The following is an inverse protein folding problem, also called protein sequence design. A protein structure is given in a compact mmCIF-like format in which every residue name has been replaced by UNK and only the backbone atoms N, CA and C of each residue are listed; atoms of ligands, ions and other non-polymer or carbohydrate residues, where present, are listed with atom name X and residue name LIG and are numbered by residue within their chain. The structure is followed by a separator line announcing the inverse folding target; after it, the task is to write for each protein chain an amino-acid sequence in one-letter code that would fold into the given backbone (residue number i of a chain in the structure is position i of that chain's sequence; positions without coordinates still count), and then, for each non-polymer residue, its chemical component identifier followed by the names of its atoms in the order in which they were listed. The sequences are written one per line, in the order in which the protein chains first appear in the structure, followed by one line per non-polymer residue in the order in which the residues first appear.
data_IF_063887427682
#
_entry.id   IF_063887427682
#
_cell.length_a   1.000
_cell.length_b   1.000
_cell.length_c   1.000
_cell.angle_alpha   90.00
_cell.angle_beta   90.00
_cell.angle_gamma   90.00
#
_symmetry.space_group_name_H-M   'P 1'
#
loop_
_entity.id
_entity.type
_entity.pdbx_description
1 polymer ?
#
# COMPACT_ATOMS: atom_id res chain seq x y z
N UNK A 1 34.37 -4.57 -42.34
CA UNK A 1 32.85 -5.16 -41.92
C UNK A 1 33.05 -4.80 -41.01
N UNK A 2 32.12 -3.79 -40.81
CA UNK A 2 31.73 -2.81 -38.96
C UNK A 2 30.87 -3.84 -38.83
N UNK A 3 30.84 -4.36 -37.66
CA UNK A 3 30.35 -4.83 -36.41
C UNK A 3 29.00 -3.63 -36.04
N UNK A 4 27.66 -4.27 -36.81
CA UNK A 4 26.42 -3.80 -36.21
C UNK A 4 26.14 -4.26 -34.78
N UNK A 5 26.26 -3.02 -34.21
CA UNK A 5 25.89 -3.35 -32.78
C UNK A 5 24.43 -3.68 -32.91
N UNK A 6 24.02 -5.02 -32.18
CA UNK A 6 22.71 -5.33 -31.75
C UNK A 6 21.95 -4.28 -30.72
N UNK A 7 20.94 -3.39 -31.42
CA UNK A 7 20.12 -2.32 -30.77
C UNK A 7 20.40 -2.44 -28.72
N UNK A 8 21.02 -1.56 -28.63
CA UNK A 8 21.59 -1.29 -27.11
C UNK A 8 20.38 -2.09 -26.13
N UNK A 9 20.53 -2.84 -25.53
CA UNK A 9 20.04 -3.28 -24.67
C UNK A 9 20.71 -2.59 -23.39
N UNK A 10 20.10 -1.31 -23.10
CA UNK A 10 20.16 -0.42 -21.77
C UNK A 10 18.97 -0.42 -21.41
N UNK A 11 19.13 -0.90 -19.99
CA UNK A 11 17.67 -1.00 -19.25
C UNK A 11 17.83 0.08 -18.92
N UNK A 12 16.49 1.15 -18.10
CA UNK A 12 16.12 2.48 -18.10
C UNK A 12 17.35 3.33 -17.33
N UNK A 13 17.93 4.15 -18.54
CA UNK A 13 18.79 5.02 -18.14
C UNK A 13 18.39 6.23 -17.53
N UNK A 14 19.18 6.66 -16.21
CA UNK A 14 18.66 7.47 -15.37
C UNK A 14 18.23 8.83 -16.24
N UNK A 15 18.39 9.41 -17.52
CA UNK A 15 18.16 10.18 -17.98
C UNK A 15 16.67 9.84 -18.63
N UNK A 16 16.25 8.60 -19.02
CA UNK A 16 15.32 8.44 -19.87
C UNK A 16 14.14 9.04 -18.77
N UNK A 17 14.53 8.06 -17.16
CA UNK A 17 13.15 8.14 -16.17
C UNK A 17 13.23 9.31 -16.06
N UNK A 18 14.25 10.25 -15.48
CA UNK A 18 14.28 11.66 -15.22
C UNK A 18 13.32 12.72 -16.38
N UNK A 19 13.66 12.12 -17.92
CA UNK A 19 12.94 12.70 -18.73
C UNK A 19 11.22 12.20 -18.65
N UNK A 20 10.59 11.13 -18.48
CA UNK A 20 9.58 10.51 -18.13
C UNK A 20 9.11 11.32 -16.99
N UNK A 21 9.34 11.65 -15.90
CA UNK A 21 8.94 11.91 -15.15
C UNK A 21 8.82 13.65 -15.15
N UNK A 22 9.71 14.07 -15.81
CA UNK A 22 9.91 16.16 -16.17
C UNK A 22 8.76 15.98 -17.13
N UNK A 23 8.39 15.09 -18.03
CA UNK A 23 7.27 15.41 -18.98
C UNK A 23 5.55 15.18 -17.93
N UNK A 24 5.53 14.10 -17.87
CA UNK A 24 4.20 14.08 -16.74
C UNK A 24 4.27 15.40 -15.73
N UNK A 25 5.37 15.75 -14.97
CA UNK A 25 5.27 16.76 -14.45
C UNK A 25 5.42 18.19 -14.54
N UNK A 26 5.31 18.59 -15.91
CA UNK A 26 5.34 19.32 -17.13
C UNK A 26 3.79 19.61 -17.38
N UNK A 27 3.35 18.38 -17.63
CA UNK A 27 1.74 18.48 -17.72
C UNK A 27 0.66 18.50 -16.96
N UNK A 28 1.10 18.08 -16.09
CA UNK A 28 -0.04 18.27 -14.90
C UNK A 28 -0.05 19.17 -14.21
N UNK A 29 1.21 20.25 -14.37
CA UNK A 29 1.38 21.54 -13.59
C UNK A 29 -0.01 22.24 -14.41
N UNK A 30 -0.48 21.94 -16.15
CA UNK A 30 -1.65 22.43 -16.65
C UNK A 30 -2.75 22.37 -16.13
N UNK A 31 -3.88 23.64 -16.23
CA UNK A 31 -4.75 23.60 -15.34
C UNK A 31 -5.89 22.59 -16.23
N UNK A 32 -6.03 22.11 -17.63
CA UNK A 32 -6.69 21.00 -17.94
C UNK A 32 -6.80 19.55 -18.15
N UNK A 33 -8.05 19.27 -18.72
CA UNK A 33 -7.52 17.39 -18.62
C UNK A 33 -6.49 17.37 -19.72
N UNK A 34 -5.79 16.33 -19.40
CA UNK A 34 -4.71 15.71 -20.41
C UNK A 34 -4.44 14.60 -20.44
N UNK A 35 -4.80 13.79 -21.94
CA UNK A 35 -4.90 12.40 -22.35
C UNK A 35 -3.78 12.04 -21.83
N UNK A 36 -3.34 10.94 -21.46
CA UNK A 36 -2.56 10.31 -20.77
C UNK A 36 -1.69 9.59 -22.19
N UNK A 37 -2.42 9.44 -23.51
CA UNK A 37 -1.76 9.37 -24.67
C UNK A 37 -0.94 10.17 -25.06
N UNK A 38 -0.37 10.63 -24.61
CA UNK A 38 0.72 11.86 -24.74
C UNK A 38 1.73 11.12 -24.05
N UNK A 39 1.89 10.63 -23.14
CA UNK A 39 2.67 9.77 -22.81
C UNK A 39 2.89 8.52 -22.84
N UNK A 40 2.26 7.77 -23.82
CA UNK A 40 2.80 6.44 -23.82
C UNK A 40 4.22 6.61 -24.52
N UNK A 41 4.34 7.78 -25.84
CA UNK A 41 6.25 7.04 -26.03
C UNK A 41 6.87 7.52 -25.31
N UNK A 42 7.16 8.69 -24.32
CA UNK A 42 8.15 8.86 -23.73
C UNK A 42 8.18 7.45 -22.21
N UNK A 43 6.77 6.90 -21.90
CA UNK A 43 6.92 5.32 -20.85
C UNK A 43 7.79 4.44 -21.61
N UNK A 44 7.11 4.11 -23.19
CA UNK A 44 8.13 3.28 -24.02
C UNK A 44 9.59 3.49 -24.27
N UNK A 45 10.12 5.00 -24.13
CA UNK A 45 11.47 4.85 -24.47
C UNK A 45 12.60 5.20 -23.16
N UNK A 46 11.48 5.58 -22.24
CA UNK A 46 11.61 5.07 -20.37
C UNK A 46 12.16 3.63 -20.76
N UNK A 47 11.93 2.48 -21.07
CA UNK A 47 12.16 0.99 -20.86
C UNK A 47 12.38 0.73 -19.40
N UNK A 48 11.07 0.96 -19.21
CA UNK A 48 10.99 0.39 -17.57
C UNK A 48 11.34 -1.01 -17.63
N UNK A 49 11.96 -1.62 -15.89
CA UNK A 49 11.86 -2.97 -15.69
C UNK A 49 10.09 -4.08 -15.57
N UNK A 50 9.52 -2.70 -14.95
CA UNK A 50 8.19 -3.34 -14.56
C UNK A 50 7.05 -3.38 -15.86
N UNK A 51 7.98 -2.79 -17.18
CA UNK A 51 6.70 -2.61 -18.23
C UNK A 51 7.56 -3.46 -19.29
N UNK A 52 8.60 -4.30 -19.42
CA UNK A 52 9.26 -4.31 -20.80
C UNK A 52 8.97 -4.40 -21.94
N UNK A 53 7.70 -5.28 -21.96
CA UNK A 53 7.05 -5.20 -23.70
C UNK A 53 6.27 -4.00 -23.71
N UNK A 54 6.61 -2.82 -23.02
CA UNK A 54 5.57 -0.95 -23.57
C UNK A 54 5.69 -1.40 -24.51
N UNK A 55 6.88 -1.25 -25.84
CA UNK A 55 6.89 -1.13 -27.09
C UNK A 55 6.48 -2.12 -27.74
N UNK A 56 6.29 -3.46 -27.38
CA UNK A 56 5.94 -4.62 -28.07
C UNK A 56 4.54 -4.62 -28.51
N UNK A 57 3.96 -5.15 -29.64
CA UNK A 57 2.82 -5.54 -30.04
C UNK A 57 2.15 -6.87 -29.00
N UNK A 58 2.78 -7.87 -28.44
CA UNK A 58 2.91 -8.47 -27.52
C UNK A 58 2.24 -8.04 -26.14
N UNK A 59 1.00 -8.56 -25.33
CA UNK A 59 1.03 -8.12 -24.18
C UNK A 59 1.54 -8.24 -23.55
N UNK A 60 2.14 -7.20 -22.19
CA UNK A 60 3.23 -7.63 -21.20
C UNK A 60 1.83 -7.64 -20.02
N UNK A 61 1.54 -9.25 -19.41
CA UNK A 61 0.76 -9.83 -18.57
C UNK A 61 1.44 -9.11 -17.64
N UNK A 62 2.46 -9.12 -17.13
CA UNK A 62 3.09 -8.69 -15.82
C UNK A 62 2.96 -7.02 -15.38
N UNK A 63 3.14 -6.50 -16.06
CA UNK A 63 2.71 -5.04 -15.98
C UNK A 63 1.36 -4.80 -16.28
N UNK A 64 0.72 -5.51 -16.78
CA UNK A 64 -1.35 -5.15 -16.69
C UNK A 64 -1.45 -5.59 -15.07
N UNK A 65 -0.65 -7.07 -14.85
CA UNK A 65 -1.18 -7.54 -13.23
C UNK A 65 -0.76 -6.55 -12.22
N UNK A 66 0.30 -6.06 -12.66
CA UNK A 66 1.26 -4.85 -11.51
C UNK A 66 0.10 -3.30 -11.55
N UNK A 67 0.31 -3.03 -12.69
CA UNK A 67 -1.22 -2.13 -12.51
C UNK A 67 -2.23 -2.18 -12.07
N UNK A 68 -2.77 -3.15 -12.49
CA UNK A 68 -4.34 -3.72 -11.79
C UNK A 68 -4.23 -3.90 -10.02
N UNK A 69 -3.15 -4.38 -9.41
CA UNK A 69 -3.01 -4.63 -8.17
C UNK A 69 -3.30 -3.68 -7.76
N UNK A 70 -2.32 -2.46 -8.29
CA UNK A 70 -2.44 -0.90 -7.55
C UNK A 70 -3.62 0.50 -7.70
N UNK A 71 -4.05 -0.25 -8.65
CA UNK A 71 -5.11 0.48 -9.47
C UNK A 71 -6.41 -0.18 -8.38
N UNK A 72 -7.88 0.59 -8.52
CA UNK A 72 -8.89 0.12 -8.02
C UNK A 72 -9.46 -0.60 -8.57
N UNK A 73 -10.34 -1.36 -8.21
CA UNK A 73 -11.82 -2.38 -9.52
C UNK A 73 -12.57 -1.39 -10.32
N UNK A 74 -12.84 -0.56 -9.92
CA UNK A 74 -13.69 0.56 -10.66
C UNK A 74 -12.81 1.86 -11.81
N UNK A 75 -11.38 1.19 -11.93
CA UNK A 75 -10.12 1.38 -13.25
C UNK A 75 -11.16 0.84 -14.60
N UNK A 76 -11.88 -0.08 -14.51
CA UNK A 76 -12.22 -0.89 -15.76
C UNK A 76 -13.02 -0.05 -16.52
N UNK A 77 -14.02 0.82 -15.54
CA UNK A 77 -15.07 1.92 -16.07
C UNK A 77 -14.55 2.81 -16.11
N UNK A 78 -13.85 3.50 -15.45
CA UNK A 78 -13.09 4.92 -15.27
C UNK A 78 -12.33 5.16 -16.90
N UNK A 79 -12.47 6.56 -17.28
CA UNK A 79 -11.74 7.51 -17.73
C UNK A 79 -11.08 8.53 -17.26
N UNK A 80 -12.10 9.04 -16.36
CA UNK A 80 -11.54 10.14 -15.81
C UNK A 80 -10.68 10.40 -14.53
N UNK A 81 -9.56 10.56 -14.58
CA UNK A 81 -8.74 10.59 -13.29
C UNK A 81 -8.29 12.01 -12.57
N UNK A 82 -9.19 12.09 -11.57
CA UNK A 82 -8.54 13.83 -10.92
C UNK A 82 -7.69 13.62 -9.76
N UNK A 83 -6.78 13.42 -9.64
CA UNK A 83 -5.55 13.93 -8.81
C UNK A 83 -5.98 15.19 -7.96
N UNK A 84 -5.88 14.90 -6.64
CA UNK A 84 -5.87 16.13 -5.59
C UNK A 84 -5.32 15.97 -3.76
N UNK A 85 -5.05 16.90 -3.22
CA UNK A 85 -4.59 16.50 -1.97
C UNK A 85 -5.16 16.50 -0.80
N UNK A 86 -6.86 17.04 -0.81
CA UNK A 86 -7.90 17.23 0.32
C UNK A 86 -8.87 17.59 -0.30
N UNK A 87 -10.33 16.73 0.46
CA UNK A 87 -11.71 17.44 0.09
C UNK A 87 -12.08 18.45 -0.42
N UNK A 88 -11.52 19.55 0.37
CA UNK A 88 -11.46 21.23 -0.23
C UNK A 88 -11.09 21.36 -1.48
N UNK A 89 -10.41 21.10 -2.04
CA UNK A 89 -9.62 21.14 -3.54
C UNK A 89 -10.68 20.28 -4.28
N UNK A 90 -11.28 19.20 -4.37
CA UNK A 90 -12.38 18.79 -5.07
C UNK A 90 -12.86 19.78 -4.80
N UNK A 91 -14.00 19.93 -4.29
CA UNK A 91 -14.69 20.52 -4.09
C UNK A 91 -14.67 22.11 -4.77
N UNK A 92 -14.05 22.67 -4.68
CA UNK A 92 -13.52 23.98 -5.01
C UNK A 92 -13.67 23.66 -6.72
N UNK A 93 -13.03 22.34 -6.89
CA UNK A 93 -12.47 22.90 -8.49
C UNK A 93 -13.50 21.56 -9.41
N UNK A 94 -14.16 20.57 -8.67
CA UNK A 94 -15.68 20.01 -9.43
C UNK A 94 -16.86 20.33 -8.83
N UNK A 95 -16.84 21.61 -7.70
CA UNK A 95 -18.40 21.69 -7.36
C UNK A 95 -19.14 20.21 -6.42
N UNK A 96 -18.21 19.03 -6.06
CA UNK A 96 -18.90 18.10 -5.77
C UNK A 96 -18.12 17.40 -4.07
N UNK A 97 -18.42 17.07 -3.81
CA UNK A 97 -18.16 16.46 -2.35
C UNK A 97 -17.54 15.14 -2.36
N UNK A 98 -16.47 15.12 -3.29
CA UNK A 98 -15.49 13.72 -3.54
C UNK A 98 -16.31 12.63 -2.28
N UNK A 99 -16.14 12.47 -1.01
CA UNK A 99 -15.95 12.08 -0.44
C UNK A 99 -17.49 11.16 -0.15
N UNK A 100 -17.74 11.44 -0.87
CA UNK A 100 -19.86 10.82 -0.96
C UNK A 100 -19.75 9.93 -1.74
N UNK A 101 -18.96 9.95 -2.89
CA UNK A 101 -18.90 9.02 -3.69
C UNK A 101 -18.67 7.75 -3.14
N UNK A 102 -18.60 6.87 -4.12
CA UNK A 102 -17.79 5.04 -3.77
C UNK A 102 -16.53 5.11 -3.35
N UNK A 103 -16.11 4.99 -1.84
CA UNK A 103 -14.64 4.69 -1.22
C UNK A 103 -14.59 3.54 -1.61
N UNK A 104 -13.17 3.50 -2.82
CA UNK A 104 -12.21 2.07 -3.26
C UNK A 104 -10.84 2.14 -2.62
N UNK A 105 -10.54 1.17 -2.78
CA UNK A 105 -8.92 1.03 -2.28
C UNK A 105 -8.12 -0.21 -3.20
N UNK A 106 -6.87 -0.02 -3.32
CA UNK A 106 -5.88 -0.97 -4.25
C UNK A 106 -5.49 -1.76 -3.20
N UNK A 107 -5.41 -3.22 -3.63
CA UNK A 107 -4.62 -4.26 -2.65
C UNK A 107 -2.71 -4.07 -2.62
N UNK A 108 -2.26 -3.59 -3.88
CA UNK A 108 -0.65 -3.30 -4.23
C UNK A 108 0.05 -1.98 -3.37
N UNK A 109 -1.35 -1.24 -3.25
CA UNK A 109 -1.00 0.32 -3.00
C UNK A 109 -1.87 1.07 -2.49
N UNK A 110 -2.03 1.04 -1.19
CA UNK A 110 -3.21 1.59 -0.26
C UNK A 110 -2.85 3.32 -0.32
N UNK A 111 -4.23 3.60 -0.99
CA UNK A 111 -4.38 4.97 -1.15
C UNK A 111 -6.54 5.46 -1.43
N UNK A 112 -6.73 6.28 -0.78
CA UNK A 112 -8.04 7.11 -0.73
C UNK A 112 -8.27 7.05 -2.22
N UNK A 113 -9.05 6.49 -2.71
CA UNK A 113 -10.11 6.97 -3.66
C UNK A 113 -11.22 6.29 -3.56
N UNK A 114 -11.97 7.73 -4.79
CA UNK A 114 -13.50 7.86 -4.51
C UNK A 114 -14.09 7.74 -5.99
N UNK A 115 -14.68 6.57 -6.23
CA UNK A 115 -15.79 6.40 -7.74
C UNK A 115 -16.82 7.25 -7.71
N UNK A 116 -17.10 8.06 -8.64
CA UNK A 116 -18.58 8.28 -9.02
C UNK A 116 -19.73 7.16 -9.68
N UNK A 117 -19.25 6.35 -9.92
CA UNK A 117 -20.44 4.92 -9.71
C UNK A 117 -20.30 5.04 -12.05
N UNK A 118 -20.02 6.07 -12.38
CA UNK A 118 -19.62 6.17 -13.72
C UNK A 118 -18.34 6.16 -14.70
N UNK A 119 -17.67 7.50 -14.52
CA UNK A 119 -16.87 7.32 -15.46
C UNK A 119 -15.45 7.85 -15.04
N UNK A 120 -15.71 8.46 -13.48
CA UNK A 120 -14.47 9.59 -12.85
C UNK A 120 -14.28 8.83 -11.41
N UNK A 121 -12.60 9.03 -11.12
CA UNK A 121 -11.66 8.39 -10.16
C UNK A 121 -11.08 9.49 -9.53
N UNK A 122 -11.27 10.49 -8.35
CA UNK A 122 -10.56 10.66 -7.75
C UNK A 122 -9.91 10.28 -6.85
N UNK A 123 -8.99 11.06 -6.72
CA UNK A 123 -7.61 9.90 -6.46
C UNK A 123 -6.79 11.26 -5.47
N UNK A 124 -6.72 10.68 -3.70
CA UNK A 124 -6.37 11.48 -2.72
C UNK A 124 -4.59 11.28 -2.70
N UNK A 125 -3.73 12.10 -2.91
CA UNK A 125 -2.08 11.94 -3.20
C UNK A 125 -1.74 12.81 -2.40
N UNK A 126 -0.76 12.21 -1.17
CA UNK A 126 0.02 12.80 0.21
C UNK A 126 1.39 13.08 -0.28
N UNK A 127 1.61 12.54 -1.32
CA UNK A 127 3.11 13.07 -1.87
C UNK A 127 3.24 13.45 -3.48
N UNK A 128 4.36 14.24 -3.96
CA UNK A 128 5.02 13.76 -5.84
C UNK A 128 4.90 12.49 -5.87
N UNK A 129 5.64 11.55 -4.80
CA UNK A 129 5.91 10.16 -5.21
C UNK A 129 4.80 9.58 -5.23
N UNK A 130 3.74 9.26 -4.59
CA UNK A 130 1.91 8.86 -5.87
C UNK A 130 1.68 9.40 -6.92
N UNK A 131 2.07 10.40 -7.25
CA UNK A 131 2.31 10.79 -8.71
C UNK A 131 2.86 9.85 -9.83
N UNK A 132 4.03 9.53 -9.29
CA UNK A 132 5.49 9.22 -9.54
C UNK A 132 5.04 7.56 -9.58
N UNK A 133 3.94 6.86 -8.72
CA UNK A 133 3.64 5.27 -9.21
C UNK A 133 2.06 5.63 -9.72
N UNK A 134 0.89 6.55 -9.40
CA UNK A 134 -0.58 6.53 -10.27
C UNK A 134 0.20 6.86 -11.67
N UNK A 135 0.65 7.82 -12.35
CA UNK A 135 1.00 7.99 -13.70
C UNK A 135 1.34 6.87 -14.03
N UNK A 136 2.44 6.22 -13.78
CA UNK A 136 2.77 5.15 -14.71
C UNK A 136 2.15 3.76 -14.53
N UNK A 137 1.20 3.67 -13.80
CA UNK A 137 0.28 2.80 -13.69
C UNK A 137 -0.90 2.72 -14.50
N UNK A 138 -1.42 3.87 -14.47
CA UNK A 138 -2.33 4.05 -15.61
C UNK A 138 -1.70 4.49 -16.85
N UNK A 139 -0.52 4.88 -17.03
CA UNK A 139 0.08 4.12 -18.63
C UNK A 139 0.03 3.06 -18.98
N UNK A 140 0.80 2.37 -18.14
CA UNK A 140 0.96 1.02 -18.91
C UNK A 140 -0.67 0.48 -18.71
N UNK A 141 -1.54 0.40 -18.14
CA UNK A 141 -2.33 -0.34 -18.11
C UNK A 141 -3.79 0.33 -19.17
N UNK A 142 -3.08 0.90 -19.62
CA UNK A 142 -3.38 2.21 -21.32
C UNK A 142 -2.99 1.18 -22.32
N UNK A 143 -1.49 0.78 -22.10
CA UNK A 143 -1.03 0.55 -23.42
C UNK A 143 -1.54 -1.10 -23.37
N UNK A 144 -1.54 -1.99 -22.20
CA UNK A 144 -1.97 -3.39 -21.99
C UNK A 144 -3.26 -3.22 -22.69
N UNK A 145 -4.45 -2.57 -21.90
CA UNK A 145 -5.59 -2.39 -22.29
C UNK A 145 -5.30 -1.99 -24.09
N UNK A 146 -4.76 -1.53 -24.55
CA UNK A 146 -5.57 -1.31 -25.86
C UNK A 146 -4.55 -2.36 -26.69
N UNK A 147 -3.34 -3.17 -26.36
CA UNK A 147 -2.99 -4.24 -27.12
C UNK A 147 -3.90 -5.52 -27.03
N UNK A 148 -4.41 -5.82 -26.03
CA UNK A 148 -5.74 -6.65 -25.29
C UNK A 148 -6.77 -6.49 -26.58
N UNK A 149 -7.12 -4.80 -26.34
CA UNK A 149 -8.46 -4.20 -27.22
C UNK A 149 -8.31 -5.07 -28.36
N UNK A 150 -7.03 -4.83 -29.41
CA UNK A 150 -6.98 -4.97 -30.76
C UNK A 150 -6.92 -6.55 -31.04
N UNK A 151 -6.58 -7.25 -29.98
CA UNK A 151 -6.29 -8.88 -29.87
C UNK A 151 -7.87 -9.60 -29.85
N UNK A 152 -8.39 -8.71 -28.79
CA UNK A 152 -9.69 -9.32 -28.82
C UNK A 152 -10.62 -8.98 -29.65
N UNK A 153 -10.46 -8.13 -30.95
CA UNK A 153 -10.98 -7.48 -31.71
C UNK A 153 -11.63 -8.58 -32.76
N UNK A 154 -10.79 -9.52 -32.79
CA UNK A 154 -10.79 -10.68 -33.82
C UNK A 154 -11.80 -11.97 -33.25
N UNK A 155 -11.84 -11.87 -31.84
CA UNK A 155 -12.24 -12.83 -30.92
C UNK A 155 -13.62 -13.10 -30.51
N UNK A 156 -14.82 -14.38 -30.71
CA UNK A 156 -15.62 -14.38 -30.36
C UNK A 156 -15.88 -14.45 -28.59
N UNK A 157 -16.43 -14.07 -28.17
CA UNK A 157 -16.76 -14.19 -27.01
C UNK A 157 -18.22 -14.57 -26.38
N UNK A 158 -19.05 -14.38 -27.53
CA UNK A 158 -20.44 -15.25 -27.17
C UNK A 158 -19.98 -16.73 -27.13
N UNK A 159 -20.53 -17.39 -25.98
CA UNK A 159 -20.41 -19.03 -25.21
C UNK A 159 -19.33 -19.12 -24.25
N UNK A 160 -18.58 -18.37 -24.35
CA UNK A 160 -17.35 -18.02 -23.32
C UNK A 160 -17.74 -17.96 -21.95
N UNK A 161 -18.98 -18.87 -21.53
CA UNK A 161 -19.36 -18.51 -20.20
C UNK A 161 -18.69 -19.31 -18.75
N UNK A 162 -18.18 -20.21 -19.63
CA UNK A 162 -17.37 -21.23 -18.38
C UNK A 162 -15.54 -20.66 -18.34
N UNK A 163 -15.21 -20.72 -17.40
CA UNK A 163 -13.74 -20.61 -16.57
C UNK A 163 -12.80 -21.04 -17.79
N UNK A 164 -13.21 -22.30 -18.14
CA UNK A 164 -12.04 -23.07 -19.07
C UNK A 164 -12.27 -22.08 -20.45
N UNK A 165 -13.36 -21.97 -20.92
CA UNK A 165 -13.22 -21.12 -22.42
C UNK A 165 -12.65 -20.02 -21.69
N UNK A 166 -12.98 -18.71 -20.96
CA UNK A 166 -11.78 -17.64 -21.03
C UNK A 166 -10.65 -18.34 -20.35
N UNK A 167 -10.12 -18.95 -20.00
CA UNK A 167 -8.45 -19.67 -20.15
C UNK A 167 -8.21 -19.95 -22.05
N UNK A 168 -9.14 -20.10 -22.13
CA UNK A 168 -8.48 -20.48 -23.76
C UNK A 168 -8.46 -18.97 -24.47
N UNK A 169 -9.28 -17.77 -24.25
CA UNK A 169 -9.45 -16.45 -24.98
C UNK A 169 -7.96 -15.93 -24.50
N UNK A 170 -8.02 -16.32 -23.01
CA UNK A 170 -6.32 -15.12 -22.62
C UNK A 170 -5.38 -16.22 -23.12
N UNK A 171 -5.27 -17.65 -23.67
CA UNK A 171 -3.99 -18.07 -23.96
C UNK A 171 -3.87 -17.42 -25.29
N UNK A 172 -5.06 -17.62 -25.90
CA UNK A 172 -4.49 -17.14 -27.59
C UNK A 172 -4.12 -15.69 -27.66
N UNK A 173 -4.58 -14.36 -25.96
CA UNK A 173 -3.97 -13.79 -26.59
C UNK A 173 -2.11 -13.37 -25.77
N UNK A 174 -2.06 -14.62 -25.38
CA UNK A 174 -0.45 -15.00 -25.25
C UNK A 174 -0.15 -14.38 -23.99
N UNK A 175 -1.64 -14.76 -22.91
CA UNK A 175 -1.56 -14.86 -21.36
C UNK A 175 -1.02 -16.13 -20.53
N UNK A 176 -0.42 -16.39 -19.94
CA UNK A 176 -0.05 -17.58 -19.24
C UNK A 176 -1.21 -18.10 -18.28
N UNK A 177 -1.32 -19.36 -18.17
CA UNK A 177 -2.11 -20.27 -17.06
C UNK A 177 -2.04 -19.52 -15.47
N UNK A 178 -0.82 -19.62 -15.21
CA UNK A 178 -0.90 -19.00 -13.96
C UNK A 178 -0.90 -17.17 -13.98
N UNK A 179 -0.87 -16.04 -14.99
CA UNK A 179 -0.89 -15.05 -14.85
C UNK A 179 -2.78 -15.12 -15.50
N UNK A 180 -3.58 -16.39 -16.25
CA UNK A 180 -4.48 -15.63 -15.55
C UNK A 180 -5.48 -16.09 -14.53
N UNK A 181 -4.81 -17.21 -13.87
CA UNK A 181 -5.32 -17.45 -12.35
C UNK A 181 -4.95 -15.93 -11.61
N UNK A 182 -3.81 -15.80 -11.53
CA UNK A 182 -3.88 -13.93 -11.05
C UNK A 182 -4.83 -12.98 -11.42
N UNK A 183 -5.36 -13.11 -12.90
CA UNK A 183 -6.33 -12.27 -13.48
C UNK A 183 -7.58 -12.46 -12.77
N UNK A 184 -8.01 -14.18 -12.59
CA UNK A 184 -9.19 -14.12 -11.58
C UNK A 184 -9.12 -14.45 -10.20
N UNK A 185 -7.76 -13.97 -9.82
CA UNK A 185 -7.94 -13.40 -7.74
C UNK A 185 -8.33 -11.67 -8.36
N UNK A 186 -8.16 -11.29 -9.14
CA UNK A 186 -8.28 -9.90 -9.38
C UNK A 186 -9.63 -9.32 -9.63
N UNK A 187 -10.22 -10.36 -10.66
CA UNK A 187 -11.89 -9.64 -11.28
C UNK A 187 -12.33 -10.38 -10.71
N UNK A 188 -12.04 -11.92 -10.11
CA UNK A 188 -12.96 -12.81 -10.35
C UNK A 188 -14.00 -13.46 -11.68
N UNK A 189 -14.85 -12.81 -12.15
CA UNK A 189 -15.20 -13.05 -13.50
C UNK A 189 -14.20 -12.40 -14.17
N UNK A 190 -13.74 -13.22 -15.46
CA UNK A 190 -12.85 -12.87 -16.41
C UNK A 190 -13.28 -12.25 -17.54
N UNK A 191 -14.91 -12.85 -17.70
CA UNK A 191 -15.81 -12.38 -18.52
C UNK A 191 -16.19 -10.83 -18.93
N UNK A 192 -16.73 -10.25 -18.09
CA UNK A 192 -16.99 -8.71 -17.51
C UNK A 192 -15.90 -7.99 -18.04
N UNK A 193 -14.82 -7.49 -17.39
CA UNK A 193 -13.63 -7.41 -17.95
C UNK A 193 -13.01 -7.77 -19.58
N UNK A 194 -13.03 -8.54 -19.88
CA UNK A 194 -12.89 -8.81 -21.53
C UNK A 194 -13.80 -8.18 -22.21
N UNK A 195 -15.25 -9.08 -22.14
CA UNK A 195 -16.16 -7.81 -22.77
C UNK A 195 -16.08 -6.15 -22.74
N UNK A 196 -15.24 -5.66 -21.46
CA UNK A 196 -14.72 -4.09 -21.69
C UNK A 196 -13.72 -3.78 -22.15
N UNK A 197 -13.22 -4.71 -22.22
CA UNK A 197 -11.52 -4.35 -23.01
C UNK A 197 -11.96 -4.59 -24.57
N UNK A 198 -12.81 -5.43 -25.33
CA UNK A 198 -13.21 -5.75 -26.19
C UNK A 198 -14.14 -4.67 -26.85
N UNK A 199 -14.84 -3.65 -26.51
CA UNK A 199 -15.82 -2.81 -26.66
C UNK A 199 -15.21 -1.97 -26.91
N UNK A 200 -14.09 -1.14 -26.25
CA UNK A 200 -13.12 0.60 -26.37
C UNK A 200 -12.12 0.36 -26.05
N UNK A 201 -11.20 0.84 -26.78
CA UNK A 201 -9.79 1.25 -26.33
C UNK A 201 -10.03 2.04 -24.86
N UNK A 202 -8.93 1.90 -23.93
CA UNK A 202 -8.78 3.07 -23.27
C UNK A 202 -8.12 4.29 -23.60
N UNK A 203 -8.56 5.24 -23.07
CA UNK A 203 -8.33 6.76 -23.37
C UNK A 203 -8.54 7.44 -21.63
N UNK A 204 -7.19 7.49 -21.07
CA UNK A 204 -7.70 7.97 -20.01
C UNK A 204 -7.40 9.54 -20.25
N UNK A 205 -8.13 10.53 -19.06
CA UNK A 205 -7.27 11.40 -19.14
C UNK A 205 -7.82 11.72 -17.44
N UNK A 206 -6.09 12.77 -17.44
CA UNK A 206 -5.76 13.20 -15.73
C UNK A 206 -5.87 14.48 -15.91
N UNK A 207 -6.45 14.89 -14.42
CA UNK A 207 -6.37 16.26 -14.37
C UNK A 207 -5.86 16.22 -12.42
N UNK A 208 -4.95 17.07 -12.56
CA UNK A 208 -4.17 17.65 -11.14
C UNK A 208 -5.07 18.46 -10.71
N UNK A 209 -5.69 18.33 -9.38
CA UNK A 209 -5.95 19.60 -8.39
C UNK A 209 -5.41 20.41 -7.56
N UNK A 210 -4.68 21.08 -7.66
CA UNK A 210 -3.44 21.58 -6.49
C UNK A 210 -1.95 21.11 -7.12
N UNK A 211 -1.80 20.00 -5.66
CA UNK A 211 0.02 19.64 -6.22
C UNK A 211 1.41 20.81 -5.53
N UNK A 212 0.50 21.34 -4.49
CA UNK A 212 1.58 22.56 -4.06
C UNK A 212 2.05 21.26 -3.09
N UNK A 213 3.40 22.21 -2.35
CA UNK A 213 4.10 21.67 -1.64
C UNK A 213 4.04 21.64 -0.45
N UNK A 214 3.10 23.28 -0.16
CA UNK A 214 2.13 24.05 1.02
C UNK A 214 0.68 22.94 1.40
N UNK A 215 0.47 22.32 0.21
CA UNK A 215 -1.31 21.22 -0.03
C UNK A 215 -0.38 20.37 0.52
N UNK A 216 0.56 19.46 0.73
CA UNK A 216 1.13 18.18 1.38
C UNK A 216 1.39 18.17 2.81
N UNK A 217 1.80 19.77 3.23
CA UNK A 217 1.93 19.93 4.30
C UNK A 217 0.81 20.12 5.21
N UNK A 218 -0.21 20.66 4.35
CA UNK A 218 -1.25 20.85 4.98
C UNK A 218 -2.44 19.84 5.25
N UNK A 219 -2.19 18.55 4.73
CA UNK A 219 -2.54 17.61 4.04
C UNK A 219 -2.25 16.07 5.71
N UNK A 220 -0.76 16.47 5.75
CA UNK A 220 0.24 15.71 6.80
C UNK A 220 -0.43 16.58 8.21
N UNK A 221 -0.31 18.05 8.39
CA UNK A 221 -0.90 18.28 9.83
C UNK A 221 -1.98 18.74 9.88
N UNK A 222 -3.40 17.83 8.96
CA UNK A 222 -4.70 17.27 9.12
C UNK A 222 -4.61 16.20 10.15
N UNK A 223 -3.68 15.13 9.20
CA UNK A 223 -3.55 14.02 9.93
C UNK A 223 -2.63 13.92 10.95
N UNK A 224 -1.94 14.92 11.51
CA UNK A 224 -1.31 14.51 12.95
C UNK A 224 -2.10 15.41 13.66
N UNK A 225 -3.06 16.48 13.75
CA UNK A 225 -4.34 16.75 14.54
C UNK A 225 -4.91 15.55 15.63
N UNK A 226 -5.33 14.72 15.17
CA UNK A 226 -6.09 13.32 16.37
C UNK A 226 -4.88 12.84 16.64
N UNK A 227 -3.75 12.71 16.55
CA UNK A 227 -2.44 11.89 17.22
C UNK A 227 -2.02 13.29 18.18
N UNK A 228 -2.17 14.73 17.59
CA UNK A 228 -1.93 15.02 19.17
C UNK A 228 -2.30 15.65 19.85
N UNK A 229 -3.72 15.65 19.57
CA UNK A 229 -4.95 15.91 20.72
C UNK A 229 -5.18 14.83 21.59
N UNK A 230 -4.62 13.12 20.79
CA UNK A 230 -4.71 12.12 21.76
C UNK A 230 -3.16 12.26 22.76
N UNK A 231 -1.89 12.84 22.15
CA UNK A 231 -0.98 12.86 23.08
C UNK A 231 -1.40 13.91 24.10
N UNK A 232 -1.74 15.10 24.24
CA UNK A 232 -2.33 15.98 25.00
C UNK A 232 -3.36 15.16 25.67
N UNK A 233 -4.26 15.18 25.44
CA UNK A 233 -5.55 14.08 26.64
C UNK A 233 -4.54 13.12 27.09
N UNK A 234 -4.00 12.31 26.79
CA UNK A 234 -3.25 11.51 27.51
C UNK A 234 -1.78 12.06 28.32
N UNK A 235 -1.95 13.29 28.47
CA UNK A 235 -0.89 14.13 29.48
C UNK A 235 0.22 13.46 29.09
N UNK A 236 0.83 13.56 27.82
CA UNK A 236 1.96 13.03 26.70
C UNK A 236 2.36 14.40 26.07
N UNK A 237 2.30 15.48 26.31
CA UNK A 237 2.87 16.58 24.96
C UNK A 237 4.45 16.34 25.25
N UNK A 238 5.15 16.62 26.49
CA UNK A 238 6.95 16.82 26.87
C UNK A 238 6.93 16.01 26.61
N UNK A 239 6.77 14.60 26.29
CA UNK A 239 7.46 13.37 26.54
C UNK A 239 8.08 12.96 25.95
N UNK A 240 9.36 12.53 26.21
CA UNK A 240 10.66 11.90 25.06
C UNK A 240 9.88 11.03 24.13
N UNK A 241 9.63 11.36 22.26
CA UNK A 241 9.53 10.60 21.63
C UNK A 241 10.45 9.84 20.64
N UNK A 242 9.57 8.42 20.75
CA UNK A 242 10.67 7.55 20.02
C UNK A 242 9.70 7.60 18.38
N UNK A 243 10.40 7.68 17.11
CA UNK A 243 9.23 7.29 16.01
C UNK A 243 9.80 6.17 15.57
N UNK A 244 8.38 5.72 15.20
CA UNK A 244 8.93 4.29 14.38
C UNK A 244 8.06 4.46 13.30
N UNK A 245 8.11 3.49 12.11
CA UNK A 245 7.68 3.55 10.80
C UNK A 245 7.80 1.79 10.40
N UNK A 246 6.21 1.35 11.01
CA UNK A 246 6.46 0.11 10.84
C UNK A 246 5.12 -0.51 10.50
N UNK A 247 4.41 -1.81 10.22
CA UNK A 247 3.27 -2.29 10.27
C UNK A 247 2.45 -2.15 11.56
N UNK A 248 1.40 -1.96 11.80
CA UNK A 248 0.63 -1.11 12.98
C UNK A 248 0.21 -2.50 13.71
N UNK A 249 0.64 -4.02 13.39
CA UNK A 249 0.44 -5.16 14.00
C UNK A 249 1.65 -5.31 14.77
N UNK A 250 3.33 -4.72 13.83
CA UNK A 250 4.02 -5.68 14.81
C UNK A 250 4.65 -5.03 16.31
N UNK A 251 4.00 -3.63 16.20
CA UNK A 251 4.63 -3.76 17.91
C UNK A 251 3.80 -3.81 19.04
N UNK A 252 2.33 -4.03 18.28
CA UNK A 252 1.02 -3.70 19.24
C UNK A 252 1.05 -5.55 19.87
N UNK A 253 1.26 -6.35 18.97
CA UNK A 253 1.78 -8.17 18.97
C UNK A 253 2.75 -7.98 20.23
N UNK A 254 3.52 -7.37 20.43
CA UNK A 254 4.87 -7.92 21.19
C UNK A 254 4.63 -6.98 22.32
N UNK A 255 3.53 -5.94 22.44
CA UNK A 255 3.63 -5.54 23.63
C UNK A 255 2.10 -5.08 24.59
N UNK A 256 1.38 -5.86 24.07
CA UNK A 256 0.03 -5.88 24.30
C UNK A 256 -0.05 -6.88 25.15
N UNK A 257 0.09 -7.90 24.70
CA UNK A 257 -0.11 -8.94 25.60
C UNK A 257 -1.47 -9.99 25.31
N UNK A 258 -1.98 -8.96 24.13
CA UNK A 258 -3.66 -9.85 23.66
C UNK A 258 -3.68 -10.74 22.90
N UNK A 259 -2.74 -11.40 22.61
CA UNK A 259 -3.06 -12.58 21.66
C UNK A 259 -2.89 -13.69 22.88
N UNK A 260 -1.68 -13.45 23.34
CA UNK A 260 -1.43 -14.26 24.93
C UNK A 260 -1.91 -14.57 25.78
N UNK A 261 -2.90 -13.57 26.02
CA UNK A 261 -3.73 -13.64 27.02
C UNK A 261 -5.24 -14.43 26.66
N UNK A 262 -5.27 -14.61 25.17
CA UNK A 262 -6.53 -15.15 24.44
C UNK A 262 -6.14 -16.24 23.94
N UNK A 263 -4.95 -16.93 24.60
CA UNK A 263 -4.26 -18.11 23.13
C UNK A 263 -5.49 -19.45 23.16
N UNK A 264 -5.64 -19.63 24.12
CA UNK A 264 -6.96 -20.82 24.44
C UNK A 264 -8.11 -20.68 23.27
N UNK A 265 -8.75 -19.21 23.54
CA UNK A 265 -9.70 -18.94 22.76
C UNK A 265 -9.60 -18.80 20.94
N UNK A 266 -7.89 -18.57 20.95
CA UNK A 266 -7.50 -18.19 19.33
C UNK A 266 -7.21 -19.78 19.23
N UNK A 267 -6.79 -20.47 19.80
CA UNK A 267 -6.42 -21.71 19.15
C UNK A 267 -7.81 -22.63 18.85
N UNK A 268 -8.77 -22.53 19.79
CA UNK A 268 -10.03 -23.53 19.59
C UNK A 268 -10.98 -23.13 18.77
N UNK A 269 -10.79 -21.58 18.26
CA UNK A 269 -11.31 -21.01 17.14
C UNK A 269 -10.93 -21.02 16.01
N UNK A 270 -9.40 -21.44 15.65
CA UNK A 270 -8.56 -22.38 14.56
C UNK A 270 -8.78 -23.77 14.46
N UNK A 271 -8.91 -24.35 15.30
CA UNK A 271 -9.62 -26.17 15.55
C UNK A 271 -11.09 -26.02 14.78
N UNK A 272 -12.14 -25.20 15.64
CA UNK A 272 -13.04 -25.19 14.80
C UNK A 272 -13.32 -24.38 13.32
N UNK A 273 -12.34 -24.06 12.74
CA UNK A 273 -12.28 -23.13 10.92
C UNK A 273 -11.95 -24.55 10.86
N UNK A 274 -12.15 -24.41 9.16
CA UNK A 274 -11.88 -24.56 8.22
C UNK A 274 -10.25 -24.16 7.57
N UNK A 275 -9.44 -23.89 8.52
CA UNK A 275 -8.62 -22.93 7.88
C UNK A 275 -7.37 -23.44 7.59
N UNK A 276 -7.48 -23.79 6.25
CA UNK A 276 -6.41 -24.91 5.67
C UNK A 276 -4.86 -24.40 5.76
N UNK A 277 -4.58 -23.39 6.03
CA UNK A 277 -2.91 -22.92 6.80
C UNK A 277 -2.78 -23.02 7.93
N UNK A 278 -3.68 -22.66 8.85
CA UNK A 278 -3.32 -22.54 10.59
C UNK A 278 -3.57 -23.69 11.17
N UNK A 279 -4.47 -24.55 10.96
CA UNK A 279 -4.51 -26.03 10.96
C UNK A 279 -3.55 -27.42 10.96
N UNK A 280 -2.99 -26.91 9.82
CA UNK A 280 -1.84 -27.98 9.55
C UNK A 280 -0.75 -27.36 10.40
N UNK A 281 -0.60 -26.14 10.71
CA UNK A 281 0.54 -25.31 11.04
C UNK A 281 0.48 -25.65 12.62
N UNK A 282 -0.77 -25.23 13.37
CA UNK A 282 -0.81 -25.38 14.77
C UNK A 282 -0.90 -26.72 14.94
N UNK A 283 -1.23 -28.48 14.10
CA UNK A 283 -0.62 -29.71 14.12
C UNK A 283 0.99 -29.64 14.29
N UNK A 284 1.95 -28.88 13.35
CA UNK A 284 3.22 -29.16 13.61
C UNK A 284 3.69 -28.67 14.69
N UNK A 285 3.32 -27.36 15.16
CA UNK A 285 3.53 -26.61 16.32
C UNK A 285 3.62 -27.98 17.61
N UNK A 286 2.29 -28.14 17.91
CA UNK A 286 1.96 -28.93 18.94
C UNK A 286 2.88 -30.17 18.76
N UNK A 287 3.24 -30.74 17.87
CA UNK A 287 4.15 -31.95 17.54
C UNK A 287 5.52 -31.64 17.74
N UNK A 288 5.90 -30.39 17.62
CA UNK A 288 7.55 -30.44 17.77
C UNK A 288 7.63 -29.98 16.24
N UNK A 289 7.14 -30.71 15.15
CA UNK A 289 8.06 -30.67 14.17
C UNK A 289 7.78 -29.77 13.12
N UNK A 290 7.53 -28.41 13.86
CA UNK A 290 7.35 -27.03 13.30
C UNK A 290 8.76 -26.08 13.53
N UNK A 291 9.54 -25.59 12.91
CA UNK A 291 10.58 -24.34 12.94
C UNK A 291 10.13 -23.17 13.36
N UNK A 292 8.79 -22.73 13.36
CA UNK A 292 8.09 -21.83 13.76
C UNK A 292 7.73 -21.43 15.02
N UNK A 293 7.53 -20.37 15.81
CA UNK A 293 7.74 -19.73 16.54
C UNK A 293 6.10 -19.42 17.21
N UNK A 294 5.63 -20.30 18.63
CA UNK A 294 4.41 -20.29 19.13
C UNK A 294 3.48 -19.07 18.71
N UNK A 295 4.31 -17.68 19.71
CA UNK A 295 3.95 -16.25 19.56
C UNK A 295 3.31 -15.78 18.26
N UNK A 296 4.37 -16.09 17.32
CA UNK A 296 4.06 -15.68 15.68
C UNK A 296 3.27 -16.54 15.54
N UNK A 297 2.87 -17.64 15.43
CA UNK A 297 1.27 -18.51 15.35
C UNK A 297 0.05 -17.60 15.78
N UNK A 298 0.29 -17.69 17.01
CA UNK A 298 -0.67 -17.05 18.13
C UNK A 298 -1.33 -15.51 17.04
N UNK A 299 0.08 -14.82 17.05
CA UNK A 299 -0.19 -13.18 15.96
C UNK A 299 -0.84 -13.61 14.68
N UNK A 300 -0.70 -14.52 14.44
CA UNK A 300 -0.91 -14.69 12.30
C UNK A 300 -2.92 -15.51 13.23
N UNK A 301 -3.05 -15.93 13.89
CA UNK A 301 -4.15 -16.42 13.96
C UNK A 301 -4.83 -15.83 14.67
N UNK A 302 -4.58 -14.60 15.24
CA UNK A 302 -5.43 -13.57 16.13
C UNK A 302 -6.00 -12.57 15.06
N UNK A 303 -5.69 -12.69 14.20
CA UNK A 303 -5.96 -11.77 12.74
C UNK A 303 -7.57 -12.54 12.40
N UNK A 304 -7.56 -13.79 12.36
CA UNK A 304 -8.86 -14.96 11.86
C UNK A 304 -9.73 -14.72 13.18
N UNK A 305 -9.12 -14.72 14.41
CA UNK A 305 -9.84 -14.76 15.67
C UNK A 305 -10.72 -13.54 15.97
N UNK A 306 -10.59 -12.16 15.70
CA UNK A 306 -10.66 -10.45 15.98
C UNK A 306 -11.34 -10.82 14.32
N UNK A 307 -11.00 -11.15 13.51
CA UNK A 307 -11.45 -10.68 11.70
C UNK A 307 -12.89 -11.80 11.53
N UNK A 308 -12.93 -12.61 11.81
CA UNK A 308 -13.86 -13.51 10.98
C UNK A 308 -14.62 -14.56 11.84
N UNK A 309 -14.70 -13.86 13.28
CA UNK A 309 -15.51 -14.41 13.88
C UNK A 309 -17.11 -13.97 13.97
N UNK A 310 -17.35 -14.57 14.56
CA UNK A 310 -19.21 -14.27 14.49
C UNK A 310 -19.50 -13.33 15.22
N UNK A 311 -18.49 -13.02 16.47
CA UNK A 311 -18.79 -11.68 17.42
C UNK A 311 -17.36 -10.55 17.16
N UNK A 312 -17.27 -10.79 15.96
CA UNK A 312 -15.61 -10.25 15.56
C UNK A 312 -15.69 -8.77 16.14
N UNK A 313 -16.61 -8.11 15.76
CA UNK A 313 -17.34 -6.73 16.24
C UNK A 313 -16.58 -6.16 18.02
N UNK A 314 -17.36 -7.05 18.38
CA UNK A 314 -17.72 -7.28 19.92
C UNK A 314 -16.12 -6.97 20.16
N UNK A 315 -15.29 -8.65 19.63
CA UNK A 315 -13.76 -8.84 20.12
C UNK A 315 -12.83 -7.45 19.93
N UNK A 316 -12.72 -7.05 18.63
CA UNK A 316 -12.17 -5.89 18.28
C UNK A 316 -12.41 -5.04 19.58
N UNK A 317 -13.80 -4.28 19.78
CA UNK A 317 -14.14 -3.52 20.51
C UNK A 317 -13.11 -3.92 22.08
N UNK A 318 -13.54 -5.25 22.40
CA UNK A 318 -12.46 -6.05 23.93
C UNK A 318 -11.39 -5.49 23.67
N UNK A 319 -10.59 -6.08 22.54
CA UNK A 319 -9.23 -6.15 22.54
C UNK A 319 -8.64 -3.98 22.68
N UNK A 320 -9.57 -3.60 22.04
CA UNK A 320 -8.91 -2.11 21.80
C UNK A 320 -8.88 -1.41 23.36
N UNK A 321 -9.84 -1.64 24.41
CA UNK A 321 -10.03 -1.46 25.68
C UNK A 321 -9.08 -2.20 26.20
N UNK A 322 -8.80 -3.62 25.84
CA UNK A 322 -7.30 -4.02 26.58
C UNK A 322 -6.05 -3.13 26.06
N UNK A 323 -5.76 -2.65 24.87
CA UNK A 323 -4.88 -2.26 23.98
C UNK A 323 -4.66 -0.42 25.01
N UNK A 324 -5.44 0.09 25.19
CA UNK A 324 -5.78 1.38 25.59
C UNK A 324 -5.64 1.42 27.73
N UNK A 325 -5.80 0.31 27.56
CA UNK A 325 -5.27 0.06 29.26
C UNK A 325 -4.24 -0.08 29.39
N UNK A 326 -3.62 -0.48 28.59
CA UNK A 326 -1.84 -1.04 28.39
C UNK A 326 -1.12 0.82 28.10
N UNK A 327 -1.78 1.50 27.54
CA UNK A 327 -1.75 2.50 27.15
C UNK A 327 -0.94 2.78 25.62
N UNK A 328 -1.57 2.00 24.42
CA UNK A 328 -1.74 1.00 23.13
C UNK A 328 -2.75 1.86 22.76
N UNK A 329 -2.51 2.65 21.82
CA UNK A 329 -4.20 3.67 21.12
C UNK A 329 -3.49 3.57 20.09
N UNK A 330 -4.57 3.22 18.76
CA UNK A 330 -4.58 2.88 17.05
C UNK A 330 -5.48 3.94 16.83
N UNK A 331 -4.53 4.88 16.29
CA UNK A 331 -5.70 6.32 15.39
C UNK A 331 -5.78 5.51 13.89
N UNK A 332 -7.04 4.95 13.10
CA UNK A 332 -7.34 4.78 11.73
C UNK A 332 -7.29 6.14 11.15
N UNK A 333 -6.50 6.39 10.10
CA UNK A 333 -6.18 7.50 9.33
C UNK A 333 -8.07 8.18 8.95
N UNK A 334 -8.59 9.54 8.79
CA UNK A 334 -9.51 10.00 9.47
C UNK A 334 -9.63 11.00 8.38
N UNK A 335 -8.42 11.82 8.25
CA UNK A 335 -8.13 12.87 7.14
C UNK A 335 -6.85 13.45 6.76
N UNK A 336 -6.61 13.60 5.63
CA UNK A 336 -5.15 13.86 4.69
C UNK A 336 -4.62 12.54 4.13
N UNK A 337 -3.52 12.22 5.31
CA UNK A 337 -3.11 10.98 4.78
C UNK A 337 -3.43 9.62 4.89
N UNK A 338 -3.32 8.43 4.13
CA UNK A 338 -3.94 7.35 4.46
C UNK A 338 -3.22 6.32 5.13
N UNK A 339 -2.65 6.99 6.00
CA UNK A 339 -1.34 6.53 7.21
C UNK A 339 -1.95 6.37 8.22
N UNK A 340 -2.49 4.86 9.04
CA UNK A 340 -2.83 4.97 10.37
C UNK A 340 -1.43 4.90 11.33
N UNK A 341 -1.59 5.20 12.27
CA UNK A 341 -0.95 5.54 13.82
C UNK A 341 -1.25 5.09 14.63
N UNK A 342 -0.18 4.93 15.57
CA UNK A 342 0.02 4.16 17.13
C UNK A 342 0.44 5.33 18.46
N UNK A 343 0.00 5.63 19.25
CA UNK A 343 0.75 6.41 20.31
C UNK A 343 0.59 4.79 21.43
N UNK A 344 1.71 4.84 22.04
CA UNK A 344 2.47 3.66 23.06
C UNK A 344 2.93 4.25 23.99
N UNK A 345 2.37 4.56 25.46
CA UNK A 345 2.75 5.14 26.56
C UNK A 345 3.23 4.11 27.22
N UNK A 346 4.85 3.92 27.28
CA UNK A 346 5.76 3.19 27.76
C UNK A 346 5.35 2.96 29.49
N UNK A 347 5.19 3.48 30.35
CA UNK A 347 5.17 3.87 31.17
C UNK A 347 3.49 3.07 31.74
N UNK A 348 2.64 2.63 31.24
CA UNK A 348 1.57 1.99 31.09
C UNK A 348 1.46 1.09 30.58
N UNK A 349 2.46 0.14 30.15
CA UNK A 349 2.97 -1.47 29.33
C UNK A 349 2.86 -1.86 31.19
N UNK A 350 2.41 -3.52 30.72
CA UNK A 350 2.67 -4.55 31.48
C UNK A 350 4.05 -5.48 31.88
N UNK A 351 5.00 -5.36 32.57
CA UNK A 351 6.06 -5.77 31.85
C UNK A 351 5.86 -7.74 31.29
N UNK A 352 4.72 -8.10 32.50
CA UNK A 352 4.12 -9.51 32.39
C UNK A 352 3.34 -9.74 31.02
N UNK A 353 3.24 -9.00 30.25
CA UNK A 353 2.51 -9.15 29.41
C UNK A 353 2.99 -8.49 28.14
N UNK A 354 4.54 -8.50 28.03
CA UNK A 354 5.40 -8.24 26.29
C UNK A 354 5.77 -9.24 26.34
N UNK A 355 6.12 -9.44 25.03
CA UNK A 355 6.22 -10.69 24.34
C UNK A 355 7.72 -10.93 25.14
N UNK A 356 7.71 -12.82 25.09
CA UNK A 356 9.19 -13.02 26.38
C UNK A 356 11.18 -12.45 25.34
N UNK A 357 10.71 -12.45 24.24
CA UNK A 357 11.61 -12.01 23.03
C UNK A 357 12.22 -10.39 23.30
N UNK A 358 11.40 -9.37 23.87
CA UNK A 358 12.00 -8.39 24.61
C UNK A 358 12.61 -8.63 25.82
N UNK A 359 12.79 -9.74 26.38
CA UNK A 359 13.28 -9.69 27.22
C UNK A 359 12.46 -9.38 28.48
N UNK A 360 13.05 -9.46 30.10
CA UNK A 360 12.69 -9.05 31.20
C UNK A 360 12.96 -7.89 31.44
N UNK A 361 12.21 -6.51 30.74
CA UNK A 361 12.87 -5.04 31.36
C UNK A 361 12.99 -5.17 32.69
N UNK A 362 13.19 -4.15 34.08
CA UNK A 362 12.75 -4.16 35.39
C UNK A 362 11.32 -3.29 35.28
N UNK A 363 10.55 -3.74 35.96
CA UNK A 363 9.10 -3.73 35.75
C UNK A 363 8.98 -2.10 36.48
N UNK A 364 10.05 -1.81 37.09
CA UNK A 364 10.50 -0.20 38.10
C UNK A 364 10.52 0.62 37.10
N UNK A 365 11.36 0.30 36.41
CA UNK A 365 12.28 1.35 35.39
C UNK A 365 10.87 1.61 33.71
N UNK A 366 10.56 0.02 33.63
CA UNK A 366 9.27 0.52 32.61
C UNK A 366 8.15 1.89 33.16
N UNK A 367 7.85 1.34 34.05
CA UNK A 367 6.24 2.08 35.19
C UNK A 367 7.12 3.84 35.76
N UNK A 368 8.53 3.98 35.80
CA UNK A 368 9.16 5.22 35.35
C UNK A 368 9.17 6.08 34.10
N UNK A 369 9.70 4.61 32.62
CA UNK A 369 9.73 5.44 31.80
C UNK A 369 8.60 6.77 31.44
N UNK A 370 9.20 8.00 31.19
CA UNK A 370 8.16 9.36 30.65
C UNK A 370 8.63 8.92 29.25
N UNK A 371 8.90 8.13 28.30
CA UNK A 371 8.85 8.25 27.08
C UNK A 371 7.75 7.87 26.51
N UNK A 372 7.08 8.23 24.93
CA UNK A 372 6.18 7.54 24.32
C UNK A 372 6.76 7.13 22.81
N UNK A 373 6.08 5.88 22.20
CA UNK A 373 6.83 5.30 20.52
C UNK A 373 5.40 5.95 19.97
N UNK A 374 5.81 6.53 18.93
CA UNK A 374 4.69 7.00 17.88
C UNK A 374 5.04 5.94 16.64
N UNK A 375 4.00 4.77 16.60
CA UNK A 375 4.14 4.09 15.66
C UNK A 375 3.38 4.63 14.12
N UNK A 376 3.84 4.58 12.91
CA UNK A 376 3.18 4.71 11.58
C UNK A 376 3.16 3.66 10.93
N UNK A 377 2.14 3.47 9.87
CA UNK A 377 1.81 2.50 8.75
C UNK A 377 2.95 2.82 7.68
N UNK A 378 4.49 2.17 7.87
CA UNK A 378 5.25 2.57 6.89
C UNK A 378 5.06 3.48 5.35
N UNK A 379 4.61 4.99 5.54
CA UNK A 379 4.37 5.40 4.51
C UNK A 379 5.61 5.46 3.40
N UNK A 380 5.51 5.48 2.29
CA UNK A 380 6.22 5.24 1.46
C UNK A 380 6.69 6.44 0.48
N UNK A 381 8.23 6.69 0.28
CA UNK A 381 8.15 8.05 -0.58
C UNK A 381 8.56 9.03 0.13
N UNK A 382 8.35 10.51 -0.27
CA UNK A 382 8.27 12.07 0.22
C UNK A 382 7.18 11.79 1.00
N UNK A 383 6.51 11.24 1.04
CA UNK A 383 5.20 11.14 2.28
C UNK A 383 5.62 10.88 3.70
N UNK A 384 6.86 9.62 4.29
CA UNK A 384 7.20 9.60 4.66
C UNK A 384 8.01 10.72 5.14
N UNK A 385 8.81 10.85 4.44
CA UNK A 385 9.60 12.43 4.58
C UNK A 385 8.60 13.49 5.31
N UNK A 386 7.69 13.69 4.86
CA UNK A 386 6.39 15.03 5.47
C UNK A 386 6.05 14.70 6.67
N UNK A 387 6.09 13.34 6.88
CA UNK A 387 5.35 12.67 8.50
C UNK A 387 6.01 12.56 9.29
N UNK A 388 7.38 12.17 9.13
CA UNK A 388 8.31 12.39 9.71
C UNK A 388 8.58 13.98 10.30
N UNK A 389 8.84 14.91 9.09
CA UNK A 389 8.90 16.13 9.43
C UNK A 389 7.87 16.78 10.37
N UNK A 390 6.59 16.29 10.23
CA UNK A 390 5.26 17.01 11.24
C UNK A 390 5.73 16.37 12.04
N UNK A 391 6.42 15.15 12.61
CA UNK A 391 5.87 14.83 14.10
C UNK A 391 7.74 15.59 15.02
N UNK A 392 8.55 15.58 13.90
CA UNK A 392 9.83 15.68 14.37
C UNK A 392 9.87 17.63 14.86
N UNK A 393 8.69 18.33 14.24
CA UNK A 393 8.66 19.85 14.26
C UNK A 393 7.64 20.16 15.47
N UNK A 394 6.61 19.38 15.67
CA UNK A 394 5.17 19.46 16.64
C UNK A 394 5.75 18.36 18.22
N UNK A 395 6.29 17.30 18.50
CA UNK A 395 7.13 16.65 19.23
C UNK A 395 8.05 17.86 20.11
N UNK A 396 7.97 18.06 21.40
CA UNK A 396 9.41 18.82 22.05
C UNK A 396 10.63 18.05 22.35
N UNK A 397 10.72 16.29 22.04
CA UNK A 397 12.15 15.92 21.92
C UNK A 397 12.02 14.90 21.31
N UNK A 398 12.55 14.29 20.23
CA UNK A 398 12.58 12.95 19.30
C UNK A 398 13.97 12.32 19.80
N UNK A 399 13.55 11.24 20.24
CA UNK A 399 14.88 10.34 20.87
C UNK A 399 15.35 9.50 19.61
N UNK A 400 14.76 8.95 19.28
CA UNK A 400 15.29 7.95 18.03
C UNK A 400 14.11 7.65 16.81
N UNK A 401 14.48 7.45 15.54
CA UNK A 401 13.60 6.89 14.15
C UNK A 401 14.17 5.62 14.24
N UNK A 402 13.29 4.77 14.09
CA UNK A 402 13.17 3.34 13.40
C UNK A 402 12.37 3.29 12.44
N UNK A 403 13.01 2.61 11.57
CA UNK A 403 12.49 2.56 10.59
C UNK A 403 12.15 0.79 9.80
N UNK A 404 11.22 0.42 9.73
CA UNK A 404 11.05 -1.11 9.22
C UNK A 404 10.34 -0.96 8.14
N UNK A 405 10.97 -2.29 6.67
CA UNK A 405 10.84 -1.92 5.49
C UNK A 405 10.64 -3.80 5.42
N UNK A 406 10.85 -3.75 3.86
CA UNK A 406 11.17 -4.65 3.04
C UNK A 406 12.07 -3.70 1.96
N UNK A 407 13.21 -4.37 2.09
CA UNK A 407 14.23 -3.99 0.61
C UNK A 407 14.81 -5.19 -0.14
N UNK A 408 14.91 -4.89 -1.42
CA UNK A 408 15.83 -5.55 -2.35
C UNK A 408 17.12 -5.56 -1.31
N UNK A 409 17.89 -6.85 -1.34
CA UNK A 409 19.11 -6.45 -0.97
C UNK A 409 20.02 -7.31 -2.91
N UNK A 410 21.31 -6.55 -2.41
CA UNK A 410 22.40 -6.90 -3.32
C UNK A 410 23.05 -8.45 -3.35
N UNK A 411 23.48 -8.62 -1.60
CA UNK A 411 23.88 -9.38 -1.08
C UNK A 411 22.88 -10.03 -0.19
N UNK A 412 21.98 -10.62 0.05
CA UNK A 412 21.53 -11.56 0.63
C UNK A 412 20.30 -12.66 0.07
N UNK A 413 19.60 -13.05 1.08
CA UNK A 413 18.66 -14.32 0.58
C UNK A 413 17.16 -13.52 0.96
N UNK A 414 16.12 -14.18 0.17
CA UNK A 414 14.76 -13.49 1.30
C UNK A 414 14.64 -14.21 2.03
N UNK A 415 14.46 -12.98 2.72
CA UNK A 415 14.19 -13.47 4.61
C UNK A 415 15.43 -13.08 5.58
N UNK A 416 17.02 -12.33 4.95
CA UNK A 416 17.90 -11.93 5.69
C UNK A 416 17.25 -10.41 6.31
N UNK A 417 17.68 -10.19 7.20
CA UNK A 417 17.94 -8.81 7.76
C UNK A 417 18.75 -8.07 7.82
N UNK A 418 18.73 -7.03 7.06
CA UNK A 418 19.76 -5.99 6.67
C UNK A 418 19.51 -4.53 8.42
N UNK A 419 20.33 -4.59 8.65
CA UNK A 419 20.44 -3.16 9.20
C UNK A 419 21.91 -2.56 8.90
N UNK A 420 21.17 -1.18 8.58
CA UNK A 420 22.15 -0.08 7.28
C UNK A 420 22.85 0.44 8.58
N UNK A 421 24.24 0.73 8.47
CA UNK A 421 24.86 1.85 8.98
C UNK A 421 24.80 3.25 8.51
N UNK A 422 25.05 3.01 6.82
CA UNK A 422 24.97 4.16 6.33
C UNK A 422 23.35 4.19 5.37
N UNK A 423 22.96 5.68 4.63
CA UNK A 423 22.21 5.43 3.95
C UNK A 423 22.53 6.12 2.63
N UNK A 424 23.03 5.83 1.38
CA UNK A 424 22.82 6.68 0.34
C UNK A 424 22.04 6.84 -0.44
N UNK A 425 21.56 8.04 -0.74
CA UNK A 425 20.88 8.87 -1.41
C UNK A 425 20.54 9.16 -3.21
N UNK A 426 20.80 8.30 -4.15
CA UNK A 426 20.94 8.09 -4.88
C UNK A 426 20.67 9.25 -5.72
N UNK A 427 19.65 10.22 -6.24
CA UNK A 427 19.44 11.03 -6.73
C UNK A 427 20.19 12.72 -6.29
N UNK A 428 20.37 13.07 -5.02
CA UNK A 428 21.13 14.24 -4.21
C UNK A 428 22.74 14.02 -4.84
N UNK A 429 22.74 12.54 -4.36
CA UNK A 429 24.36 11.77 -3.93
C UNK A 429 24.67 12.21 -2.62
N UNK A 430 23.36 11.98 -1.56
CA UNK A 430 24.18 12.21 -0.51
C UNK A 430 24.22 11.02 0.17
N UNK A 431 25.19 11.02 1.22
CA UNK A 431 25.15 10.10 2.46
C UNK A 431 24.94 10.28 3.79
N UNK A 432 23.98 9.49 4.81
CA UNK A 432 23.68 9.68 6.12
C UNK A 432 24.01 8.91 6.84
#
# INVERSE_FOLDING_TARGET
MAYSDPIDERGPGRDAVDLYTRTYDTLLRSSGETKLKVLEQSHIGMCSVLHPKAGSPEPDTGALIYALRRLPTSIINTRRIVLGQSAEVFERWLGVDVERWQMQSSPGRRRRYYYDGKDRLAVYIASPSDIDDVIPQLVALQIEWNKLHALLGVEDLNGNETVADQFQVLQRLGISEDDSMRLVEIWGDLLTPLRRIKAEEKDFTVRMLGGTAIGYIKATRRWWRPIEALIEREGAADRPVYFVSSNTHSLVNLLSGSARRHQDEIVKFIEGSNNIELIPELRKLRQGQSRGNWDNFLYYAARSYYGQSPDAGRRRADRTGEEEKRGIFFLPSQAGLDVAAQVIILNRLTPGDLDPRLGNPPGDRLARSSAIVINVNYPLGLGAYNVLREIAVSVGSLRGVYLLGKAATLNGTIGDIMISNVVYEEHSENTY
#
